data_IF_940793197951
#
_entry.id   IF_940793197951
#
_cell.length_a   1.000
_cell.length_b   1.000
_cell.length_c   1.000
_cell.angle_alpha   90.00
_cell.angle_beta   90.00
_cell.angle_gamma   90.00
#
_symmetry.space_group_name_H-M   'P 1'
#
loop_
_entity.id
_entity.type
_entity.pdbx_description
1 polymer ?
#
# COMPACT_ATOMS: atom_id res chain seq x y z
N UNK A 1 17.55 -15.67 4.59
CA UNK A 1 17.17 -14.70 3.34
C UNK A 1 16.54 -13.53 3.83
N UNK A 2 15.21 -13.57 4.18
CA UNK A 2 14.52 -12.68 4.70
C UNK A 2 14.35 -12.06 5.49
N UNK A 3 15.38 -12.15 7.24
CA UNK A 3 16.00 -11.09 7.53
C UNK A 3 16.77 -10.82 7.37
N UNK A 4 17.69 -10.51 5.95
CA UNK A 4 18.41 -9.73 5.92
C UNK A 4 17.81 -8.69 4.92
N UNK A 5 16.80 -9.11 4.05
CA UNK A 5 15.72 -8.28 3.09
C UNK A 5 14.95 -6.81 4.77
N UNK A 6 14.41 -7.24 5.75
CA UNK A 6 14.05 -6.77 7.17
C UNK A 6 14.67 -5.79 7.05
N UNK A 7 16.31 -5.55 7.43
CA UNK A 7 17.16 -5.26 7.97
C UNK A 7 17.90 -4.38 6.97
N UNK A 8 17.27 -3.95 5.32
CA UNK A 8 17.51 -2.59 4.55
C UNK A 8 17.84 -1.78 5.11
N UNK A 9 18.85 -0.83 5.10
CA UNK A 9 19.32 0.15 5.93
C UNK A 9 19.51 0.40 7.51
N UNK A 10 19.23 -0.70 7.95
CA UNK A 10 19.45 -0.70 9.30
C UNK A 10 20.61 -0.59 9.59
N UNK A 11 21.14 0.42 10.34
CA UNK A 11 22.46 1.11 11.06
C UNK A 11 22.80 0.35 12.53
N UNK A 12 23.90 0.30 12.72
CA UNK A 12 24.00 0.10 14.42
C UNK A 12 23.63 1.53 15.37
N UNK A 13 24.11 2.29 14.77
CA UNK A 13 24.19 3.98 15.34
C UNK A 13 22.38 4.41 15.95
N UNK A 14 21.35 3.54 15.09
CA UNK A 14 20.12 3.70 15.09
C UNK A 14 19.55 3.89 16.54
N UNK A 15 18.43 4.30 16.93
CA UNK A 15 17.82 4.09 18.07
C UNK A 15 16.88 2.54 17.95
N UNK A 16 16.24 2.15 19.08
CA UNK A 16 15.39 0.93 18.82
C UNK A 16 14.43 1.47 17.98
N UNK A 17 13.47 2.06 17.95
CA UNK A 17 12.37 3.07 17.39
C UNK A 17 12.52 3.44 16.34
N UNK A 18 13.35 3.93 15.36
CA UNK A 18 14.19 3.92 14.38
C UNK A 18 14.45 2.38 13.35
N UNK A 19 14.98 1.60 14.11
CA UNK A 19 15.39 0.41 13.77
C UNK A 19 13.99 -0.80 13.40
N UNK A 20 12.82 -0.26 14.36
CA UNK A 20 12.17 -0.82 14.74
C UNK A 20 10.99 -0.27 12.89
N UNK A 21 10.87 0.84 12.97
CA UNK A 21 10.14 1.71 12.07
C UNK A 21 10.62 1.08 10.59
N UNK A 22 11.91 0.82 10.27
CA UNK A 22 12.67 0.27 9.30
C UNK A 22 11.98 -0.83 8.44
N UNK A 23 12.53 -1.25 9.98
CA UNK A 23 11.70 -2.83 9.68
C UNK A 23 10.11 -3.52 9.23
N UNK A 24 9.42 -2.67 10.01
CA UNK A 24 8.20 -2.31 9.71
C UNK A 24 7.72 -1.86 8.13
N UNK A 25 8.46 -1.19 8.03
CA UNK A 25 8.20 -0.53 6.37
C UNK A 25 8.69 -1.43 5.66
N UNK A 26 9.91 -1.81 5.49
CA UNK A 26 10.40 -3.13 4.77
C UNK A 26 9.38 -4.11 4.66
N UNK A 27 9.20 -4.42 5.86
CA UNK A 27 8.18 -5.85 5.71
C UNK A 27 6.61 -5.49 4.67
N UNK A 28 6.44 -4.14 5.58
CA UNK A 28 5.10 -3.70 4.79
C UNK A 28 5.14 -3.65 2.80
N UNK A 29 6.39 -2.95 2.30
CA UNK A 29 6.76 -3.02 1.05
C UNK A 29 6.66 -4.44 1.03
N UNK A 30 7.62 -5.20 1.61
CA UNK A 30 7.82 -6.37 0.68
C UNK A 30 6.27 -7.53 0.85
N UNK A 31 5.25 -7.22 1.89
CA UNK A 31 4.33 -7.76 1.65
C UNK A 31 3.15 -7.19 0.44
N UNK A 32 3.17 -5.88 0.54
CA UNK A 32 2.69 -6.08 -0.97
C UNK A 32 3.48 -6.26 -2.09
N UNK A 33 4.55 -6.07 -2.58
CA UNK A 33 5.23 -6.92 -3.59
C UNK A 33 4.90 -8.34 -3.67
N UNK A 34 4.43 -9.07 -2.50
CA UNK A 34 4.28 -10.60 -2.13
C UNK A 34 3.18 -10.77 -2.79
N UNK A 35 1.81 -9.85 -2.13
CA UNK A 35 0.78 -9.90 -2.17
C UNK A 35 0.45 -9.71 -3.84
N UNK A 36 1.05 -8.55 -3.99
CA UNK A 36 0.58 -8.26 -5.67
C UNK A 36 1.26 -9.39 -7.00
N UNK A 37 2.56 -10.00 -6.59
CA UNK A 37 2.79 -11.55 -7.29
C UNK A 37 2.40 -12.19 -7.30
N UNK A 38 1.34 -12.46 -6.06
CA UNK A 38 -0.28 -13.74 -6.34
C UNK A 38 -1.20 -13.20 -7.03
N UNK A 39 -1.50 -11.83 -6.41
CA UNK A 39 -2.74 -11.05 -7.02
C UNK A 39 -2.44 -11.01 -8.70
N UNK A 40 -1.10 -10.93 -8.88
CA UNK A 40 -0.82 -11.21 -10.67
C UNK A 40 -1.26 -12.37 -11.27
N UNK A 41 -1.21 -13.47 -10.83
CA UNK A 41 -2.48 -15.01 -11.09
C UNK A 41 -3.88 -14.22 -11.46
N UNK A 42 -4.42 -13.61 -11.05
CA UNK A 42 -5.70 -12.96 -11.40
C UNK A 42 -5.73 -12.70 -13.11
N UNK A 43 -4.51 -12.46 -13.91
CA UNK A 43 -4.53 -12.13 -15.11
C UNK A 43 -5.07 -13.17 -16.12
N UNK A 44 -4.94 -14.63 -14.99
CA UNK A 44 -5.42 -15.94 -16.24
C UNK A 44 -7.11 -15.85 -16.15
N UNK A 45 -7.47 -15.27 -15.29
CA UNK A 45 -8.83 -15.01 -14.70
C UNK A 45 -9.78 -13.59 -15.72
N UNK A 46 -9.04 -12.32 -15.44
CA UNK A 46 -9.35 -11.40 -16.11
C UNK A 46 -9.49 -11.01 -16.94
N UNK A 47 -8.21 -11.76 -17.56
CA UNK A 47 -7.65 -11.00 -19.06
C UNK A 47 -7.12 -9.61 -19.40
N UNK A 48 -7.67 -9.00 -20.38
CA UNK A 48 -7.98 -7.83 -20.77
C UNK A 48 -8.10 -6.56 -19.45
N UNK A 49 -9.26 -7.54 -18.92
CA UNK A 49 -9.49 -6.61 -17.79
C UNK A 49 -8.66 -6.54 -16.43
N UNK A 50 -7.19 -7.09 -16.29
CA UNK A 50 -6.56 -6.84 -15.19
C UNK A 50 -5.37 -5.73 -15.26
N UNK A 51 -5.78 -4.90 -14.46
CA UNK A 51 -4.54 -3.75 -14.16
C UNK A 51 -3.50 -3.48 -14.23
N UNK A 52 -2.84 -5.01 -15.18
CA UNK A 52 -1.47 -5.12 -14.75
C UNK A 52 -0.67 -4.10 -14.91
N UNK A 53 -0.25 -2.85 -15.69
CA UNK A 53 0.37 -1.41 -15.61
C UNK A 53 0.12 -0.67 -13.85
N UNK A 54 -0.84 -0.87 -13.64
CA UNK A 54 -1.36 0.04 -12.49
C UNK A 54 -0.60 -0.77 -11.07
N UNK A 55 -1.01 -2.57 -11.45
CA UNK A 55 -0.31 -3.31 -10.44
C UNK A 55 1.43 -3.38 -10.51
N UNK A 56 2.19 -3.22 -11.84
CA UNK A 56 3.18 -2.97 -11.53
C UNK A 56 3.76 -1.76 -11.70
N UNK A 57 3.35 -0.16 -11.45
CA UNK A 57 3.45 0.95 -10.89
C UNK A 57 3.38 0.50 -9.33
N UNK A 58 2.46 -0.02 -8.26
CA UNK A 58 2.47 -0.32 -7.42
C UNK A 58 3.32 -0.99 -7.02
N UNK A 59 3.85 -1.98 -7.54
CA UNK A 59 5.09 -2.86 -6.76
C UNK A 59 6.25 -2.22 -7.11
N UNK A 60 6.45 -1.23 -8.13
CA UNK A 60 7.54 -0.17 -8.22
C UNK A 60 7.88 0.77 -7.19
N UNK A 61 6.61 1.17 -6.82
CA UNK A 61 6.55 2.15 -5.63
C UNK A 61 6.78 1.49 -4.21
N UNK A 62 6.14 -0.14 -3.87
CA UNK A 62 6.72 -0.76 -3.14
C UNK A 62 8.38 -0.73 -2.95
N UNK A 63 9.03 -0.97 -4.10
CA UNK A 63 10.28 -1.05 -4.32
C UNK A 63 11.11 0.46 -3.60
N UNK A 64 10.64 1.05 -4.12
CA UNK A 64 11.22 2.23 -4.07
C UNK A 64 11.31 2.81 -2.75
N UNK A 65 9.90 2.57 -1.34
CA UNK A 65 10.49 2.52 -0.39
C UNK A 65 11.74 2.17 0.19
N UNK A 66 11.60 0.45 -0.26
CA UNK A 66 12.66 0.14 0.30
C UNK A 66 13.83 0.36 -0.10
N UNK A 67 13.94 1.03 -1.67
CA UNK A 67 15.60 1.66 -1.61
C UNK A 67 15.61 3.01 -0.95
N UNK A 68 14.73 3.77 -0.71
CA UNK A 68 15.01 5.25 0.23
C UNK A 68 15.40 4.80 1.42
N UNK A 69 15.26 3.58 2.29
CA UNK A 69 15.99 3.37 3.53
C UNK A 69 17.21 2.34 2.87
N UNK A 70 17.07 2.21 2.01
CA UNK A 70 18.83 1.85 1.58
C UNK A 70 19.73 2.67 1.42
N UNK A 71 19.19 4.22 1.32
CA UNK A 71 19.82 5.24 0.79
C UNK A 71 19.79 5.93 2.23
N UNK A 72 19.22 5.44 3.29
CA UNK A 72 18.76 6.35 4.24
C UNK A 72 18.41 7.26 4.63
N UNK A 73 17.52 7.37 3.54
CA UNK A 73 16.48 8.72 3.63
C UNK A 73 14.67 7.92 4.47
N UNK A 74 15.26 7.63 5.62
CA UNK A 74 13.96 7.08 6.31
C UNK A 74 12.81 7.88 6.60
N UNK A 75 12.72 9.22 6.42
CA UNK A 75 11.71 10.06 6.49
C UNK A 75 10.74 9.68 5.21
N UNK A 76 11.59 9.98 4.12
CA UNK A 76 11.08 9.90 2.77
C UNK A 76 10.36 8.71 2.70
N UNK A 77 11.37 7.61 3.01
CA UNK A 77 10.40 6.40 2.89
C UNK A 77 9.00 6.10 3.56
N UNK A 78 8.77 6.41 4.91
CA UNK A 78 7.89 6.64 5.20
C UNK A 78 6.67 7.43 4.98
N UNK A 79 6.96 8.70 4.36
CA UNK A 79 6.13 9.37 3.65
C UNK A 79 5.55 8.87 2.11
N UNK A 80 6.56 8.34 1.81
CA UNK A 80 6.70 7.66 0.44
C UNK A 80 5.55 6.70 0.57
N UNK A 81 5.69 5.62 1.76
CA UNK A 81 5.17 4.18 1.92
C UNK A 81 3.37 4.78 2.10
N UNK A 82 3.16 5.75 3.37
CA UNK A 82 1.73 6.44 3.26
C UNK A 82 1.18 6.92 2.13
N UNK A 83 1.97 7.74 1.28
CA UNK A 83 1.04 8.06 -0.13
C UNK A 83 0.67 7.34 -0.89
N UNK A 84 1.66 5.56 -1.16
CA UNK A 84 1.42 4.82 -1.96
C UNK A 84 0.62 3.73 -1.54
N UNK A 85 0.30 3.76 -0.08
CA UNK A 85 -0.92 2.77 -0.07
C UNK A 85 -2.07 3.44 -0.11
N UNK A 86 -2.38 4.83 0.52
CA UNK A 86 -3.48 5.94 0.44
C UNK A 86 -3.81 5.35 -1.36
N UNK A 87 -3.13 6.06 -1.98
CA UNK A 87 -3.30 6.13 -3.39
C UNK A 87 -3.37 5.06 -3.81
N UNK A 88 -3.05 3.67 -3.67
CA UNK A 88 -3.83 2.69 -4.15
C UNK A 88 -4.54 2.20 -3.43
N UNK A 89 -5.37 2.36 -2.51
CA UNK A 89 -6.72 1.84 -1.98
C UNK A 89 -7.87 2.60 -2.80
N UNK A 90 -7.10 4.29 -3.16
CA UNK A 90 -8.09 4.92 -4.13
C UNK A 90 -8.27 4.32 -5.41
N UNK A 91 -7.23 3.70 -5.72
CA UNK A 91 -7.44 3.37 -6.86
C UNK A 91 -8.22 1.71 -7.28
N UNK A 92 -7.83 1.17 -6.21
CA UNK A 92 -8.20 -0.34 -6.34
C UNK A 92 -10.24 -0.41 -5.85
N UNK A 93 -10.42 1.10 -5.18
CA UNK A 93 -12.05 0.91 -4.43
C UNK A 93 -12.35 1.62 -6.02
N UNK A 94 -11.57 2.38 -6.80
CA UNK A 94 -12.36 3.04 -7.77
C UNK A 94 -12.26 2.07 -9.15
N UNK A 95 -11.30 1.07 -9.24
CA UNK A 95 -11.41 0.56 -10.47
C UNK A 95 -12.27 -1.11 -10.23
N UNK A 96 -12.39 -1.23 -9.05
CA UNK A 96 -13.54 -2.55 -8.66
C UNK A 96 -14.83 -1.96 -8.21
N UNK A 97 -15.56 -2.79 -8.55
CA UNK A 97 -17.18 -2.28 -8.22
C UNK A 97 -17.20 -2.49 -6.70
N UNK A 98 -18.55 -1.63 -5.94
CA UNK A 98 -18.62 -1.78 -4.27
C UNK A 98 -18.85 -3.17 -3.81
N UNK A 99 -19.28 -4.18 -4.85
CA UNK A 99 -19.94 -5.60 -4.47
C UNK A 99 -18.69 -6.00 -4.12
N UNK A 100 -17.27 -5.72 -4.00
CA UNK A 100 -16.32 -6.64 -4.41
C UNK A 100 -15.92 -5.95 -3.07
N UNK A 101 -16.08 -5.17 -2.06
CA UNK A 101 -16.15 -5.08 -0.36
C UNK A 101 -14.61 -4.27 -0.58
N UNK A 102 -13.61 -4.10 -1.51
CA UNK A 102 -12.58 -3.18 -1.50
C UNK A 102 -12.06 -2.09 -0.39
N UNK A 103 -13.11 -1.43 -0.05
CA UNK A 103 -13.37 -0.01 0.77
C UNK A 103 -12.66 -0.64 2.53
N UNK A 104 -12.95 -1.99 2.72
CA UNK A 104 -12.63 -2.63 4.04
C UNK A 104 -11.21 -2.63 3.99
N UNK A 105 -10.13 -2.88 2.98
CA UNK A 105 -8.74 -2.58 3.34
C UNK A 105 -8.17 -1.07 3.70
N UNK A 106 -9.40 0.17 4.10
CA UNK A 106 -9.01 0.92 4.94
C UNK A 106 -8.43 0.64 6.14
N UNK A 107 -9.24 -0.31 6.79
CA UNK A 107 -9.00 -0.55 7.92
C UNK A 107 -7.80 -1.33 8.22
N UNK A 108 -7.01 -2.68 7.63
CA UNK A 108 -6.05 -2.96 7.91
C UNK A 108 -4.76 -1.78 7.89
N UNK A 109 -4.86 -1.04 6.84
CA UNK A 109 -4.04 -0.02 6.57
C UNK A 109 -4.17 0.90 7.67
N UNK A 110 -4.45 1.67 8.40
CA UNK A 110 -4.44 2.27 9.57
C UNK A 110 -3.64 2.15 10.04
N UNK A 111 -4.14 0.62 10.55
CA UNK A 111 -3.10 -0.34 11.69
C UNK A 111 -1.80 0.25 11.66
N UNK A 112 -1.48 -0.73 9.86
CA UNK A 112 -0.26 -0.21 9.46
C UNK A 112 0.28 0.92 9.47
N UNK A 113 0.04 2.20 9.35
CA UNK A 113 -0.07 3.45 9.66
C UNK A 113 0.42 3.74 11.24
N UNK A 114 -0.80 3.39 11.75
CA UNK A 114 -0.44 3.28 12.78
C UNK A 114 0.79 2.92 14.11
N UNK A 115 1.61 1.92 13.16
CA UNK A 115 2.46 0.85 13.62
C UNK A 115 3.67 1.63 13.17
N UNK A 116 3.63 2.57 12.23
CA UNK A 116 5.06 3.57 12.44
C UNK A 116 5.10 4.40 12.81
N UNK A 117 4.60 4.87 14.11
CA UNK A 117 4.39 5.71 15.23
C UNK A 117 5.90 5.66 15.60
N UNK A 118 6.13 6.75 16.20
CA UNK A 118 8.14 6.72 16.31
C UNK A 118 7.68 7.74 17.43
N UNK A 119 8.04 7.42 18.70
CA UNK A 119 7.85 8.42 19.67
C UNK A 119 8.81 9.32 20.15
N UNK A 120 10.03 8.86 19.25
CA UNK A 120 10.65 10.66 19.04
C UNK A 120 10.79 11.19 18.46
N UNK A 121 9.81 11.00 17.29
CA UNK A 121 9.54 12.19 16.20
C UNK A 121 8.04 13.16 16.68
N UNK A 122 8.01 14.02 15.49
CA UNK A 122 6.77 15.12 16.12
C UNK A 122 5.44 14.23 15.86
N UNK A 123 4.72 14.86 16.80
CA UNK A 123 3.35 14.22 16.61
C UNK A 123 2.49 14.45 15.76
N UNK A 124 2.84 15.74 14.90
CA UNK A 124 2.19 16.02 13.29
C UNK A 124 2.96 15.28 12.59
N UNK A 125 4.41 14.33 12.85
CA UNK A 125 4.16 13.37 11.69
C UNK A 125 2.86 12.45 11.46
N UNK A 126 2.50 11.71 12.54
CA UNK A 126 1.52 10.86 12.55
C UNK A 126 -0.07 11.63 12.17
N UNK A 127 0.03 12.67 12.49
CA UNK A 127 -1.35 13.81 12.37
C UNK A 127 -1.68 13.77 10.43
N UNK A 128 -0.28 14.41 9.93
CA UNK A 128 0.15 14.25 8.47
C UNK A 128 -0.06 12.65 7.71
N UNK A 129 -0.06 11.66 8.67
CA UNK A 129 -0.17 10.30 8.01
C UNK A 129 -1.47 10.20 8.29
N UNK A 130 -1.84 10.22 9.46
CA UNK A 130 -3.80 10.15 9.32
C UNK A 130 -4.67 10.89 8.63
N UNK A 131 -4.24 12.16 8.10
CA UNK A 131 -4.72 13.08 7.06
C UNK A 131 -4.71 12.92 5.83
N UNK A 132 -3.59 11.89 5.35
CA UNK A 132 -3.37 11.61 3.97
C UNK A 132 -4.46 9.86 3.74
N UNK A 133 -4.32 9.36 4.79
CA UNK A 133 -5.07 8.21 4.61
C UNK A 133 -6.78 8.53 4.79
N UNK A 134 -7.26 9.44 5.98
CA UNK A 134 -8.18 10.27 5.68
C UNK A 134 -8.74 10.90 4.37
N UNK A 135 -7.84 11.72 3.87
CA UNK A 135 -8.04 12.49 3.03
C UNK A 135 -8.83 11.12 1.35
N UNK A 136 -7.81 10.30 1.45
CA UNK A 136 -7.83 8.97 0.17
C UNK A 136 -9.03 8.39 0.54
N UNK A 137 -9.56 8.26 1.92
CA UNK A 137 -10.73 7.38 1.90
C UNK A 137 -11.98 8.54 1.36
N UNK A 138 -12.01 9.72 2.11
CA UNK A 138 -13.03 10.15 1.85
C UNK A 138 -13.17 10.60 -0.32
N UNK A 139 -11.94 10.76 -0.81
CA UNK A 139 -11.91 10.91 -2.19
C UNK A 139 -12.61 9.41 -2.63
N UNK A 140 -12.42 8.66 -2.20
CA UNK A 140 -12.89 7.33 -2.44
C UNK A 140 -14.62 7.01 -2.12
N UNK A 141 -15.56 7.45 -1.01
CA UNK A 141 -16.33 7.67 -1.09
C UNK A 141 -17.36 9.31 -1.58
N UNK A 142 -16.94 9.98 -1.73
CA UNK A 142 -17.24 11.09 -2.33
C UNK A 142 -17.23 11.27 -3.48
N UNK A 143 -16.08 10.97 -4.34
CA UNK A 143 -15.51 11.20 -5.67
C UNK A 143 -16.06 9.48 -6.59
N UNK A 144 -16.34 10.04 -7.67
CA UNK A 144 -16.03 9.12 -8.97
C UNK A 144 -15.75 8.83 -10.02
N UNK A 145 -14.36 8.47 -10.18
CA UNK A 145 -13.48 8.64 -10.94
C UNK A 145 -13.38 7.93 -12.26
N UNK A 146 -14.28 8.19 -12.97
CA UNK A 146 -14.51 7.38 -14.49
C UNK A 146 -13.46 6.91 -15.37
N UNK A 147 -12.37 7.46 -15.05
CA UNK A 147 -11.18 7.53 -15.49
C UNK A 147 -10.36 5.82 -15.10
N UNK A 148 -10.46 6.02 -14.04
CA UNK A 148 -10.16 4.89 -12.62
C UNK A 148 -10.88 3.33 -12.48
N UNK A 149 -11.86 3.40 -13.90
CA UNK A 149 -13.04 2.06 -13.29
C UNK A 149 -12.84 1.16 -14.62
N UNK A 150 -12.48 0.37 -13.87
CA UNK A 150 -12.31 -0.93 -14.86
C UNK A 150 -13.73 -1.34 -16.04
N UNK A 151 -13.09 -2.09 -16.85
CA UNK A 151 -14.36 -2.51 -17.90
C UNK A 151 -14.81 -3.15 -16.88
N UNK A 152 -15.90 -3.46 -17.51
CA UNK A 152 -17.76 -4.10 -16.83
C UNK A 152 -17.10 -5.72 -16.77
N UNK A 153 -16.84 -5.79 -15.57
CA UNK A 153 -16.81 -7.14 -15.20
C UNK A 153 -17.74 -7.89 -15.22
N UNK A 154 -18.21 -9.26 -15.14
CA UNK A 154 -18.98 -10.30 -15.20
C UNK A 154 -19.87 -10.32 -13.90
N UNK A 155 -20.83 -10.72 -13.62
CA UNK A 155 -21.11 -11.14 -12.14
C UNK A 155 -20.41 -12.40 -11.65
N UNK A 156 -20.09 -13.63 -12.22
CA UNK A 156 -19.06 -14.66 -12.10
C UNK A 156 -17.27 -13.68 -11.59
N UNK A 157 -16.96 -13.19 -12.05
CA UNK A 157 -15.98 -12.09 -11.68
C UNK A 157 -15.97 -11.42 -10.70
N UNK A 158 -16.88 -10.44 -10.78
CA UNK A 158 -17.10 -9.93 -9.14
C UNK A 158 -17.32 -10.76 -7.83
N UNK A 159 -18.01 -12.09 -8.37
CA UNK A 159 -18.20 -13.07 -6.96
C UNK A 159 -16.81 -13.32 -7.16
N UNK A 160 -16.07 -13.66 -7.74
CA UNK A 160 -14.49 -14.26 -7.56
C UNK A 160 -13.64 -13.43 -6.77
N UNK A 161 -13.49 -11.93 -7.14
CA UNK A 161 -13.22 -10.69 -6.53
C UNK A 161 -13.63 -10.80 -4.93
N UNK A 162 -14.67 -11.19 -4.50
CA UNK A 162 -15.08 -11.05 -3.09
C UNK A 162 -14.74 -12.06 -2.28
N UNK A 163 -13.97 -13.38 -2.75
CA UNK A 163 -13.19 -14.15 -2.33
C UNK A 163 -11.83 -14.12 -2.25
N UNK A 164 -11.37 -13.69 -2.82
CA UNK A 164 -10.16 -13.64 -3.04
C UNK A 164 -9.53 -12.38 -1.89
#
# INVERSE_FOLDING_TARGET
MFSKLLNIGTRPQLDFHQKREIRILNLLALVIVFGLLIGSTNIFFLGEAYPAIAESIIAICALFVIFLNSKQKYEAAAYAFVVVISATLVFVNQYYDLSTAAYLYYFPVIFCVALLHNPNKPTTRSAIFFSIILGGFLVTKLTNITALKGTTFTEEQNRLLFFI
#
